data_IF_460712860855
#
_entry.id   IF_460712860855
#
_cell.length_a   1.000
_cell.length_b   1.000
_cell.length_c   1.000
_cell.angle_alpha   90.00
_cell.angle_beta   90.00
_cell.angle_gamma   90.00
#
_symmetry.space_group_name_H-M   'P 1'
#
loop_
_entity.id
_entity.type
_entity.pdbx_description
1 polymer ?
#
# COMPACT_ATOMS: atom_id res chain seq x y z
N UNK A 1 12.58 -4.58 42.38
CA UNK A 1 12.90 -4.17 40.73
C UNK A 1 11.71 -3.97 39.92
N UNK A 2 10.43 -4.95 40.28
CA UNK A 2 8.98 -5.09 39.69
C UNK A 2 8.03 -3.87 39.36
N UNK A 3 8.84 -2.53 41.05
CA UNK A 3 7.38 -1.73 41.07
C UNK A 3 8.22 -0.46 40.82
N UNK A 4 9.29 -0.36 39.83
CA UNK A 4 9.53 1.57 39.10
C UNK A 4 9.59 0.89 37.52
N UNK A 5 9.42 -0.17 37.02
CA UNK A 5 8.80 -0.31 35.36
C UNK A 5 7.17 0.26 35.61
N UNK A 6 6.12 -0.01 36.32
CA UNK A 6 4.79 0.36 36.81
C UNK A 6 4.69 1.94 36.66
N UNK A 7 5.11 2.36 37.34
CA UNK A 7 5.56 3.69 37.75
C UNK A 7 5.31 4.86 36.10
N UNK A 8 6.38 4.58 35.39
CA UNK A 8 7.20 4.85 34.12
C UNK A 8 6.03 4.37 33.50
N UNK A 9 5.37 3.48 33.16
CA UNK A 9 4.20 3.49 32.38
C UNK A 9 2.94 3.87 32.45
N UNK A 10 2.32 4.35 33.36
CA UNK A 10 1.80 4.85 34.23
C UNK A 10 1.86 6.53 34.00
N UNK A 11 3.08 7.03 33.85
CA UNK A 11 3.44 8.38 33.52
C UNK A 11 3.17 9.12 32.38
N UNK A 12 3.31 7.79 30.85
CA UNK A 12 3.60 8.37 29.54
C UNK A 12 1.89 7.89 29.40
N UNK A 13 0.95 6.91 29.70
CA UNK A 13 -0.32 6.90 29.48
C UNK A 13 -1.21 8.21 29.78
N UNK A 14 -0.92 9.49 31.07
CA UNK A 14 -1.04 10.43 31.50
C UNK A 14 -0.42 11.50 30.64
N UNK A 15 0.44 11.52 30.10
CA UNK A 15 1.05 12.44 28.78
C UNK A 15 0.07 12.84 27.83
N UNK A 16 -0.39 11.58 27.01
CA UNK A 16 -0.93 11.45 26.09
C UNK A 16 -2.43 12.21 26.07
N UNK A 17 -2.67 12.50 27.23
CA UNK A 17 -4.26 12.96 27.88
C UNK A 17 -4.77 14.30 27.81
N UNK A 18 -3.37 14.76 27.69
CA UNK A 18 -3.15 16.75 28.14
C UNK A 18 -2.79 17.00 26.93
N UNK A 19 -2.42 15.92 25.66
CA UNK A 19 -2.30 16.82 24.59
C UNK A 19 -3.33 16.94 23.49
N UNK A 20 -4.62 16.77 24.22
CA UNK A 20 -6.06 16.91 23.31
C UNK A 20 -6.24 18.04 23.01
N UNK A 21 -6.52 18.89 24.74
CA UNK A 21 -7.19 19.93 24.86
C UNK A 21 -6.10 20.82 24.55
N UNK A 22 -5.40 21.10 23.22
CA UNK A 22 -4.60 22.28 22.77
C UNK A 22 -4.93 22.98 21.40
N UNK A 23 -6.02 22.00 20.70
CA UNK A 23 -6.42 22.26 19.66
C UNK A 23 -7.68 21.67 19.50
N UNK A 24 -8.49 22.63 18.21
CA UNK A 24 -9.72 22.66 18.11
C UNK A 24 -9.73 22.27 15.97
N UNK A 25 -10.50 20.99 15.87
CA UNK A 25 -10.53 20.90 14.83
C UNK A 25 -11.69 21.41 13.84
N UNK A 26 -11.67 21.78 12.84
CA UNK A 26 -12.38 22.68 11.67
C UNK A 26 -13.88 21.48 12.10
N UNK A 27 -13.70 20.35 12.06
CA UNK A 27 -15.16 19.83 12.24
C UNK A 27 -15.64 19.85 13.13
N UNK A 28 -15.00 20.05 14.05
CA UNK A 28 -15.74 19.40 15.65
C UNK A 28 -16.86 20.77 15.88
N UNK A 29 -16.83 21.82 14.82
CA UNK A 29 -17.62 23.23 14.59
C UNK A 29 -17.25 24.03 15.19
N UNK A 30 -18.26 25.51 15.02
CA UNK A 30 -17.97 26.75 15.31
C UNK A 30 -17.18 27.24 16.37
N UNK A 31 -16.03 27.97 16.13
CA UNK A 31 -15.39 28.64 17.52
C UNK A 31 -16.35 29.05 18.51
N UNK A 32 -15.89 28.94 19.47
CA UNK A 32 -16.73 29.65 20.59
C UNK A 32 -15.88 30.39 21.53
N UNK A 33 -16.02 31.59 22.11
CA UNK A 33 -15.00 31.92 23.59
C UNK A 33 -13.96 31.18 24.25
N UNK A 34 -14.47 30.05 24.29
CA UNK A 34 -13.57 29.03 25.06
C UNK A 34 -12.25 28.25 24.34
N UNK A 35 -11.90 29.00 23.28
CA UNK A 35 -11.35 28.15 22.41
C UNK A 35 -10.29 29.43 22.56
N UNK A 36 -10.29 30.26 23.12
CA UNK A 36 -9.15 31.42 23.01
C UNK A 36 -9.06 31.52 24.57
N UNK A 37 -7.41 30.99 24.77
CA UNK A 37 -7.25 30.22 26.05
C UNK A 37 -6.03 31.41 26.36
N UNK A 38 -5.19 32.05 25.81
CA UNK A 38 -3.86 33.06 25.82
C UNK A 38 -4.26 34.37 26.78
N UNK A 39 -3.62 34.71 27.34
CA UNK A 39 -3.62 35.72 28.48
C UNK A 39 -3.31 36.65 27.19
N UNK A 40 -4.38 37.90 27.21
CA UNK A 40 -4.22 38.73 26.13
C UNK A 40 -3.10 39.82 26.17
N UNK A 41 -2.53 39.62 25.09
CA UNK A 41 -1.19 40.51 24.99
C UNK A 41 -1.28 41.74 25.08
N UNK A 42 -1.40 42.82 26.06
CA UNK A 42 -1.41 43.95 25.81
C UNK A 42 -1.12 45.16 25.41
N UNK A 43 0.07 44.85 24.32
CA UNK A 43 1.03 45.79 23.89
C UNK A 43 0.70 45.60 22.04
N UNK A 44 -0.60 45.18 21.95
CA UNK A 44 -0.61 44.83 20.33
C UNK A 44 -2.31 45.48 20.02
N UNK A 45 -2.11 46.39 19.39
CA UNK A 45 -3.37 46.91 18.35
C UNK A 45 -4.81 46.21 18.47
N UNK A 46 -4.34 44.93 17.97
CA UNK A 46 -5.34 43.96 17.77
C UNK A 46 -6.68 43.86 19.25
N UNK A 47 -7.76 43.22 18.41
CA UNK A 47 -8.45 43.00 19.77
C UNK A 47 -8.85 41.71 20.02
N UNK A 48 -8.31 40.65 18.61
CA UNK A 48 -8.83 39.00 19.46
C UNK A 48 -7.19 38.69 18.22
N UNK A 49 -6.84 37.46 18.46
CA UNK A 49 -6.06 36.64 17.20
C UNK A 49 -6.10 35.34 17.40
N UNK A 50 -6.73 34.75 16.48
CA UNK A 50 -6.73 33.04 16.06
C UNK A 50 -5.59 32.78 15.52
N UNK A 51 -4.81 32.07 16.03
CA UNK A 51 -3.89 30.92 15.73
C UNK A 51 -4.29 29.39 15.06
N UNK A 52 -3.74 29.44 14.31
CA UNK A 52 -4.62 28.39 12.95
C UNK A 52 -3.33 27.58 13.10
N UNK A 53 -3.37 26.43 12.35
CA UNK A 53 -2.38 25.89 12.07
C UNK A 53 -2.64 24.93 10.60
N UNK A 54 -2.57 24.89 9.82
CA UNK A 54 -2.57 24.30 8.67
C UNK A 54 -1.34 23.36 7.90
N UNK A 55 -1.40 21.88 7.54
CA UNK A 55 -0.81 21.26 6.89
C UNK A 55 -0.83 20.11 6.29
N UNK A 56 -0.02 19.03 6.11
CA UNK A 56 -0.15 17.82 5.91
C UNK A 56 0.40 17.07 6.51
N UNK A 57 0.14 15.12 6.56
CA UNK A 57 1.07 13.97 6.80
C UNK A 57 0.63 13.00 6.03
N UNK A 58 1.68 12.15 6.23
CA UNK A 58 1.46 10.65 5.53
C UNK A 58 0.46 9.81 6.33
N UNK A 59 -0.52 9.21 5.63
CA UNK A 59 -1.68 8.95 6.85
C UNK A 59 -1.96 7.32 5.81
N UNK A 60 -2.61 6.96 7.23
CA UNK A 60 -2.91 5.35 6.41
C UNK A 60 -4.99 4.89 7.06
N UNK A 61 -5.40 5.05 6.13
CA UNK A 61 -6.89 4.42 6.59
C UNK A 61 -7.16 3.03 5.81
N UNK A 62 -8.03 2.58 6.44
CA UNK A 62 -8.77 1.34 5.78
C UNK A 62 -9.96 1.83 5.79
N UNK A 63 -10.62 1.44 4.62
CA UNK A 63 -11.66 1.40 3.52
C UNK A 63 -11.86 0.42 3.16
N UNK A 64 -13.01 -0.09 4.01
CA UNK A 64 -13.38 -1.92 3.45
C UNK A 64 -12.35 -2.95 3.24
N UNK A 65 -12.35 -3.42 2.40
CA UNK A 65 -10.63 -4.40 2.44
C UNK A 65 -9.30 -4.48 2.32
N UNK A 66 -9.04 -2.41 1.57
CA UNK A 66 -8.15 -1.99 1.30
C UNK A 66 -7.58 -0.62 1.96
N UNK A 67 -6.24 -0.94 2.51
CA UNK A 67 -5.28 -0.20 3.07
C UNK A 67 -5.15 1.04 2.14
N UNK A 68 -5.01 2.24 2.43
CA UNK A 68 -4.81 3.40 1.60
C UNK A 68 -4.50 4.28 2.50
N UNK A 69 -2.70 4.57 1.99
CA UNK A 69 -1.90 5.37 2.02
C UNK A 69 -2.12 6.68 1.16
N UNK A 70 -2.11 7.76 1.89
CA UNK A 70 -2.06 9.00 1.11
C UNK A 70 -1.50 10.00 1.71
N UNK A 71 -1.71 11.58 1.51
CA UNK A 71 -0.86 12.88 2.04
C UNK A 71 -2.16 13.09 2.11
N UNK A 72 -2.23 13.39 3.99
CA UNK A 72 -4.00 14.19 4.68
C UNK A 72 -3.39 15.82 4.87
N UNK A 73 -4.11 16.38 4.41
CA UNK A 73 -4.02 17.60 5.03
C UNK A 73 -5.08 17.83 5.87
N UNK A 74 -4.73 18.78 7.40
CA UNK A 74 -5.31 18.77 8.13
C UNK A 74 -4.97 20.61 8.83
N UNK A 75 -6.40 21.20 9.19
CA UNK A 75 -6.53 22.22 9.57
C UNK A 75 -6.97 22.46 10.96
N UNK A 76 -6.36 23.03 12.19
CA UNK A 76 -7.08 23.10 13.57
C UNK A 76 -6.49 24.72 13.86
N UNK A 77 -7.59 24.77 15.06
CA UNK A 77 -7.24 26.31 15.85
C UNK A 77 -6.54 25.61 17.25
N UNK A 78 -5.41 26.80 17.35
CA UNK A 78 -4.32 26.39 18.53
C UNK A 78 -5.24 26.91 19.29
N UNK A 79 -5.44 26.58 20.48
CA UNK A 79 -6.73 27.29 21.54
C UNK A 79 -5.54 27.84 22.82
N UNK A 80 -4.66 27.63 22.66
CA UNK A 80 -3.51 28.13 23.88
C UNK A 80 -2.24 29.30 23.66
N UNK A 81 -3.09 29.17 22.15
CA UNK A 81 -2.06 30.54 21.09
C UNK A 81 -3.40 31.74 21.12
N UNK A 82 -4.25 31.03 20.53
CA UNK A 82 -5.57 32.36 20.83
C UNK A 82 -6.32 32.84 21.38
N UNK A 83 -6.11 34.28 21.38
CA UNK A 83 -6.45 35.17 22.52
C UNK A 83 -7.56 36.43 22.37
N UNK A 84 -8.24 36.65 22.63
CA UNK A 84 -9.39 37.61 22.87
C UNK A 84 -9.11 38.94 24.16
N UNK A 85 -9.22 39.95 23.73
CA UNK A 85 -9.37 41.18 25.06
C UNK A 85 -10.88 41.03 25.46
N UNK A 86 -11.13 40.59 26.88
CA UNK A 86 -12.33 40.53 27.12
C UNK A 86 -13.30 41.65 26.97
N UNK A 87 -12.96 42.93 26.77
CA UNK A 87 -13.95 43.58 26.70
C UNK A 87 -14.89 43.50 24.41
N UNK A 88 -14.30 42.70 24.59
CA UNK A 88 -13.93 42.23 22.76
C UNK A 88 -14.85 40.77 22.64
N UNK A 89 -15.21 40.49 23.42
CA UNK A 89 -16.25 38.82 23.43
C UNK A 89 -17.55 39.19 22.96
N UNK A 90 -17.55 39.91 21.49
CA UNK A 90 -19.32 40.11 20.85
C UNK A 90 -19.01 39.09 19.88
N UNK A 91 -20.18 39.03 19.33
CA UNK A 91 -20.65 37.75 18.82
C UNK A 91 -20.35 38.18 16.99
N UNK A 92 -19.96 39.34 17.13
CA UNK A 92 -19.38 39.94 15.63
C UNK A 92 -17.96 39.51 15.73
N UNK A 93 -17.44 39.60 16.69
CA UNK A 93 -15.84 39.62 16.86
C UNK A 93 -15.21 38.19 16.64
N UNK A 94 -16.75 37.25 17.14
CA UNK A 94 -16.26 35.50 16.98
C UNK A 94 -16.46 35.58 15.43
N UNK A 95 -17.63 35.92 15.18
CA UNK A 95 -18.07 35.83 13.45
C UNK A 95 -16.62 36.27 12.96
N UNK A 96 -16.23 37.15 12.99
CA UNK A 96 -14.49 37.81 12.55
C UNK A 96 -13.79 36.74 12.21
N UNK A 97 -13.25 35.71 13.48
CA UNK A 97 -12.36 35.45 13.80
C UNK A 97 -13.16 33.79 13.48
N UNK A 98 -14.06 33.06 12.99
CA UNK A 98 -14.67 32.56 12.16
C UNK A 98 -14.40 32.16 11.14
N UNK A 99 -14.48 33.43 10.06
CA UNK A 99 -14.61 33.82 8.93
C UNK A 99 -12.99 33.12 8.70
N UNK A 100 -11.67 34.03 9.29
CA UNK A 100 -10.27 33.33 9.22
C UNK A 100 -10.57 31.44 9.64
N UNK A 101 -11.06 31.36 10.26
CA UNK A 101 -10.80 29.74 10.42
C UNK A 101 -11.53 28.96 9.23
N UNK A 102 -12.64 29.46 8.57
CA UNK A 102 -13.08 28.99 7.59
C UNK A 102 -12.28 29.66 6.12
N UNK A 103 -11.49 30.46 6.15
CA UNK A 103 -10.45 30.36 5.52
C UNK A 103 -9.53 29.50 5.17
N UNK A 104 -8.73 29.09 6.16
CA UNK A 104 -8.26 28.07 6.85
C UNK A 104 -8.24 26.86 6.09
N UNK A 105 -9.70 26.49 6.50
CA UNK A 105 -10.45 25.18 6.14
C UNK A 105 -10.46 24.90 4.82
N UNK A 106 -10.54 26.44 3.89
CA UNK A 106 -11.07 25.81 2.71
C UNK A 106 -9.54 25.95 1.73
N UNK A 107 -8.64 26.31 2.62
CA UNK A 107 -7.24 26.29 1.98
C UNK A 107 -6.67 24.93 2.21
N UNK A 108 -6.87 24.16 3.54
CA UNK A 108 -6.98 22.82 3.19
C UNK A 108 -7.59 21.95 3.00
N UNK A 109 -8.91 21.92 1.91
CA UNK A 109 -9.48 21.57 1.20
C UNK A 109 -8.77 21.13 -0.21
N UNK A 110 -8.23 22.86 -0.76
CA UNK A 110 -7.61 22.72 -1.78
C UNK A 110 -6.13 22.11 -1.95
N UNK A 111 -5.97 22.16 -0.35
CA UNK A 111 -4.38 21.51 -0.76
C UNK A 111 -4.83 19.85 -0.44
N UNK A 112 -5.76 19.62 -0.06
CA UNK A 112 -6.42 18.09 0.11
C UNK A 112 -6.42 17.69 -1.38
N UNK A 113 -7.04 18.45 -2.54
CA UNK A 113 -6.79 18.59 -3.91
C UNK A 113 -5.87 18.33 -4.18
N UNK A 114 -5.03 19.15 -4.15
CA UNK A 114 -4.14 19.24 -4.65
C UNK A 114 -2.85 18.01 -4.78
N UNK A 115 -3.09 17.34 -3.64
CA UNK A 115 -1.63 16.28 -3.08
C UNK A 115 -2.72 14.93 -3.63
N UNK A 116 -3.86 15.15 -3.80
CA UNK A 116 -4.59 14.08 -4.18
C UNK A 116 -3.91 13.73 -5.54
N UNK A 117 -3.68 15.06 -6.26
CA UNK A 117 -3.69 14.98 -7.92
C UNK A 117 -1.50 15.13 -7.92
N UNK A 118 -1.06 14.95 -7.36
CA UNK A 118 0.33 15.09 -7.49
C UNK A 118 0.76 14.31 -8.41
N UNK A 119 1.53 14.92 -8.91
CA UNK A 119 2.67 14.48 -10.27
C UNK A 119 3.40 13.74 -9.82
N UNK A 120 4.18 14.21 -8.44
CA UNK A 120 5.31 13.45 -8.10
C UNK A 120 5.06 13.61 -6.62
N UNK A 121 6.02 12.43 -5.37
CA UNK A 121 6.21 13.51 -4.19
C UNK A 121 7.04 14.40 -4.04
N UNK A 122 8.21 14.69 -4.72
CA UNK A 122 8.50 15.50 -4.55
C UNK A 122 8.15 17.31 -4.75
N UNK A 123 6.89 17.37 -5.21
CA UNK A 123 6.07 18.83 -5.51
C UNK A 123 4.64 18.36 -4.57
N UNK A 124 5.30 17.99 -3.31
CA UNK A 124 3.91 18.21 -2.23
C UNK A 124 4.47 19.22 -1.28
N UNK A 125 5.71 19.99 -1.08
CA UNK A 125 6.46 20.84 -0.55
C UNK A 125 5.78 22.14 -1.16
N UNK A 126 6.24 22.53 -2.50
CA UNK A 126 5.72 23.35 -3.14
C UNK A 126 4.48 23.54 -3.50
N UNK A 127 3.63 22.52 -3.38
CA UNK A 127 2.23 22.67 -3.26
C UNK A 127 1.61 23.36 -2.07
N UNK A 128 2.08 22.76 -0.63
CA UNK A 128 1.65 23.09 0.30
C UNK A 128 2.19 24.60 0.70
N UNK A 129 3.52 25.28 0.46
CA UNK A 129 3.86 26.77 -0.02
C UNK A 129 2.57 27.53 -0.59
N UNK A 130 2.73 26.90 -2.03
CA UNK A 130 1.64 27.62 -2.91
C UNK A 130 0.19 27.79 -2.29
N UNK A 131 -0.37 26.85 -1.57
CA UNK A 131 -1.52 26.91 -0.86
C UNK A 131 -1.01 28.14 0.84
N UNK A 132 -0.28 27.58 1.26
CA UNK A 132 0.04 28.56 2.39
C UNK A 132 0.33 30.16 2.12
N UNK A 133 0.49 30.45 1.45
CA UNK A 133 1.41 31.60 0.72
C UNK A 133 -0.20 31.89 0.19
N UNK A 134 -1.13 32.03 -0.91
CA UNK A 134 -2.32 32.15 -0.95
C UNK A 134 -3.40 32.39 0.43
N UNK A 135 -3.12 31.43 1.18
CA UNK A 135 -4.38 31.59 2.37
C UNK A 135 -3.68 32.84 3.01
N UNK A 136 -2.74 32.95 2.94
CA UNK A 136 -1.95 34.10 3.88
C UNK A 136 -2.35 35.54 3.23
N UNK A 137 -2.33 35.79 1.94
CA UNK A 137 -2.43 36.63 1.39
C UNK A 137 -4.30 36.88 1.64
N UNK A 138 -5.09 35.84 1.39
CA UNK A 138 -6.48 35.73 1.44
C UNK A 138 -7.16 36.49 2.71
N UNK A 139 -6.46 36.08 3.67
CA UNK A 139 -6.46 36.00 5.34
C UNK A 139 -6.31 37.93 5.38
N UNK A 140 -4.76 38.34 4.83
CA UNK A 140 -4.56 39.53 4.79
C UNK A 140 -5.98 40.79 3.77
N UNK A 141 -5.84 40.49 2.78
CA UNK A 141 -7.22 41.04 2.32
C UNK A 141 -8.43 40.72 3.24
N UNK A 142 -9.21 40.22 3.82
CA UNK A 142 -10.07 39.95 4.38
C UNK A 142 -9.68 40.58 5.44
N UNK A 143 -8.67 40.88 6.72
CA UNK A 143 -8.59 41.46 7.70
C UNK A 143 -8.42 43.51 7.16
N UNK A 144 -7.70 43.43 5.79
CA UNK A 144 -8.25 44.90 5.59
C UNK A 144 -8.91 44.95 5.20
N UNK A 145 -9.88 44.90 4.22
CA UNK A 145 -11.38 45.12 4.19
C UNK A 145 -12.42 45.37 4.99
N UNK A 146 -12.63 44.22 6.18
CA UNK A 146 -12.86 44.14 7.48
C UNK A 146 -12.86 45.03 8.44
N UNK A 147 -11.73 45.93 8.33
CA UNK A 147 -10.78 46.62 9.25
C UNK A 147 -10.44 45.87 10.44
N UNK A 148 -10.14 44.60 10.29
CA UNK A 148 -9.62 44.09 11.23
C UNK A 148 -11.20 43.45 12.40
N UNK A 149 -12.20 42.90 11.90
CA UNK A 149 -13.73 43.07 12.35
C UNK A 149 -14.71 44.22 12.80
N UNK A 150 -14.31 45.00 12.28
CA UNK A 150 -14.76 46.38 12.76
C UNK A 150 -15.89 46.89 11.75
N UNK A 151 -16.21 45.75 10.42
CA UNK A 151 -16.99 46.58 9.92
C UNK A 151 -17.78 45.38 9.51
N UNK A 152 -19.13 45.30 10.17
CA UNK A 152 -19.74 44.10 10.38
C UNK A 152 -20.71 43.33 9.10
N UNK A 153 -20.51 44.06 8.09
CA UNK A 153 -21.03 44.16 6.94
C UNK A 153 -20.37 43.36 5.62
N UNK A 154 -19.22 43.69 6.17
CA UNK A 154 -17.99 43.10 5.33
C UNK A 154 -17.79 41.52 5.76
N UNK A 155 -17.70 41.67 6.81
CA UNK A 155 -17.67 40.21 7.38
C UNK A 155 -18.46 39.30 7.37
N UNK A 156 -19.87 39.63 7.48
CA UNK A 156 -20.86 39.01 7.13
C UNK A 156 -20.88 38.91 5.39
N UNK A 157 -20.41 39.49 4.43
CA UNK A 157 -20.39 39.21 2.75
C UNK A 157 -19.43 37.62 2.97
N UNK A 158 -17.70 37.94 3.75
CA UNK A 158 -17.11 37.48 3.43
C UNK A 158 -17.24 35.94 3.64
N UNK A 159 -17.80 36.02 5.14
CA UNK A 159 -18.50 34.62 5.76
C UNK A 159 -19.08 33.86 4.50
N UNK A 160 -20.55 34.47 4.29
CA UNK A 160 -21.80 33.88 2.85
C UNK A 160 -20.82 33.40 1.49
N UNK A 161 -19.59 34.93 1.18
CA UNK A 161 -19.20 33.99 0.32
C UNK A 161 -17.88 32.47 0.61
N UNK A 162 -16.95 32.46 1.31
CA UNK A 162 -16.10 31.38 1.88
C UNK A 162 -17.27 30.08 2.47
N UNK A 163 -18.67 30.16 2.82
CA UNK A 163 -19.65 29.60 3.18
C UNK A 163 -20.02 28.43 1.86
N UNK A 164 -19.83 29.05 0.47
CA UNK A 164 -20.41 29.23 -0.76
C UNK A 164 -19.03 28.23 -1.71
N UNK A 165 -17.94 28.97 -0.83
CA UNK A 165 -16.86 27.90 -1.73
C UNK A 165 -16.32 26.99 -1.07
N UNK A 166 -16.65 26.59 -0.01
CA UNK A 166 -16.59 25.40 0.90
C UNK A 166 -17.43 24.38 0.68
N UNK A 167 -18.03 24.74 -0.08
CA UNK A 167 -19.13 23.55 -0.68
C UNK A 167 -18.67 23.12 -1.62
N UNK A 168 -17.92 24.04 -2.70
CA UNK A 168 -17.31 23.15 -3.77
C UNK A 168 -16.15 22.54 -3.83
N UNK A 169 -15.38 22.57 -2.44
CA UNK A 169 -14.29 21.63 -2.52
C UNK A 169 -15.11 20.61 -1.01
N UNK A 170 -15.93 19.99 -1.04
CA UNK A 170 -16.95 19.05 -0.03
C UNK A 170 -16.01 17.71 -0.41
N UNK A 171 -15.33 17.74 0.96
CA UNK A 171 -14.82 15.80 1.17
C UNK A 171 -14.37 15.50 0.09
N UNK A 172 -13.16 15.95 -0.23
CA UNK A 172 -12.26 15.02 -0.98
C UNK A 172 -12.35 13.20 -1.28
N UNK A 173 -12.95 12.89 -1.69
CA UNK A 173 -13.39 11.28 -1.89
C UNK A 173 -12.04 11.37 -2.46
N UNK A 174 -11.53 10.11 -2.26
CA UNK A 174 -10.26 9.63 -2.77
C UNK A 174 -10.65 9.36 -4.39
N UNK A 175 -9.63 10.12 -5.16
CA UNK A 175 -9.94 9.94 -6.60
C UNK A 175 -9.77 8.62 -6.93
N UNK A 176 -10.72 8.15 -8.24
CA UNK A 176 -10.61 7.07 -8.66
C UNK A 176 -9.66 6.71 -9.37
N UNK A 177 -8.89 5.93 -9.02
CA UNK A 177 -7.58 5.85 -10.05
C UNK A 177 -7.97 4.64 -11.06
N UNK A 178 -7.55 4.72 -12.35
CA UNK A 178 -7.69 3.45 -13.57
C UNK A 178 -6.36 2.44 -12.91
N UNK A 179 -6.60 1.29 -13.28
CA UNK A 179 -5.48 0.64 -13.22
C UNK A 179 -4.97 0.26 -14.54
N UNK A 180 -3.37 0.79 -14.66
CA UNK A 180 -2.77 0.26 -15.92
C UNK A 180 -2.57 -1.43 -16.48
N UNK A 181 -2.74 -1.61 -17.70
CA UNK A 181 -3.13 -2.76 -18.03
C UNK A 181 -2.10 -3.63 -18.50
N UNK A 182 -0.70 -3.33 -17.80
CA UNK A 182 0.49 -3.60 -17.25
C UNK A 182 0.35 -3.88 -15.89
N UNK A 183 0.93 -5.23 -15.08
CA UNK A 183 1.27 -5.61 -13.46
C UNK A 183 2.07 -6.59 -13.81
N UNK A 184 3.01 -6.66 -12.44
CA UNK A 184 3.97 -7.74 -12.12
C UNK A 184 3.65 -7.89 -10.70
N UNK A 185 4.14 -9.47 -10.68
CA UNK A 185 4.03 -10.29 -9.39
C UNK A 185 5.27 -11.13 -9.02
N UNK A 186 5.77 -11.51 -7.75
CA UNK A 186 6.49 -12.09 -7.15
C UNK A 186 5.80 -13.20 -6.03
N UNK A 187 6.02 -14.36 -6.43
CA UNK A 187 5.83 -15.17 -5.59
C UNK A 187 6.97 -16.44 -4.66
N UNK A 188 7.19 -16.28 -3.61
CA UNK A 188 7.58 -17.54 -2.87
C UNK A 188 6.98 -18.47 -2.11
N UNK A 189 7.05 -19.92 -1.82
CA UNK A 189 6.30 -20.60 -0.46
C UNK A 189 7.18 -22.44 -1.13
N UNK A 190 6.50 -22.91 -0.62
CA UNK A 190 6.84 -24.40 -0.94
C UNK A 190 5.80 -25.35 -1.52
N UNK A 191 6.67 -26.78 -2.39
CA UNK A 191 5.91 -27.25 -3.45
C UNK A 191 6.02 -28.36 -2.86
N UNK A 192 5.41 -29.57 -3.85
CA UNK A 192 5.36 -30.70 -3.70
C UNK A 192 4.88 -31.44 -4.77
N UNK A 193 5.79 -32.25 -5.00
CA UNK A 193 6.22 -33.21 -6.88
C UNK A 193 5.84 -35.00 -7.04
N UNK A 194 4.72 -35.54 -7.08
CA UNK A 194 3.81 -36.36 -7.10
C UNK A 194 4.61 -36.81 -8.52
N UNK A 195 5.09 -37.93 -8.55
CA UNK A 195 5.67 -38.69 -9.31
C UNK A 195 5.05 -40.23 -9.77
N UNK A 196 5.20 -40.88 -11.15
CA UNK A 196 4.06 -41.84 -11.67
C UNK A 196 4.85 -42.56 -12.44
N UNK A 197 4.46 -43.68 -12.89
CA UNK A 197 5.26 -44.74 -13.66
C UNK A 197 6.35 -44.85 -13.48
N UNK A 198 7.25 -45.21 -14.24
CA UNK A 198 9.27 -45.29 -14.16
C UNK A 198 9.34 -44.93 -13.34
N UNK A 199 9.50 -43.05 -13.50
CA UNK A 199 9.86 -42.11 -12.80
C UNK A 199 9.68 -42.77 -11.50
N UNK A 200 8.78 -42.96 -10.47
CA UNK A 200 8.05 -42.86 -9.25
C UNK A 200 9.09 -44.65 -8.94
N UNK A 201 9.07 -45.23 -10.19
CA UNK A 201 10.32 -46.33 -9.45
C UNK A 201 11.43 -46.39 -8.70
N UNK A 202 11.95 -44.68 -9.53
CA UNK A 202 13.37 -45.00 -9.18
C UNK A 202 13.59 -43.67 -8.25
N UNK A 203 12.66 -42.34 -8.69
CA UNK A 203 12.19 -41.39 -7.97
C UNK A 203 11.72 -41.01 -6.82
N UNK A 204 11.58 -40.77 -5.75
CA UNK A 204 10.87 -40.47 -4.93
C UNK A 204 10.14 -39.14 -4.99
N UNK A 205 8.90 -39.16 -4.71
CA UNK A 205 8.54 -37.38 -4.21
C UNK A 205 8.99 -36.77 -3.56
N UNK A 206 8.92 -35.72 -4.10
CA UNK A 206 10.05 -34.49 -3.09
C UNK A 206 9.24 -33.46 -2.86
N UNK A 207 9.78 -33.05 -2.33
CA UNK A 207 9.05 -31.69 -1.00
C UNK A 207 10.76 -30.57 -1.86
N UNK A 208 9.69 -29.25 -1.95
CA UNK A 208 11.23 -27.98 -2.04
C UNK A 208 10.60 -26.44 -2.30
N UNK A 209 11.27 -25.90 -2.63
CA UNK A 209 10.78 -24.28 -2.58
C UNK A 209 10.25 -24.21 -4.03
N UNK A 210 9.38 -23.21 -4.38
CA UNK A 210 8.78 -22.72 -5.03
C UNK A 210 8.79 -21.12 -5.15
N UNK A 211 9.33 -20.44 -6.33
CA UNK A 211 9.26 -18.89 -6.23
C UNK A 211 9.12 -18.68 -7.83
N UNK A 212 8.91 -17.86 -8.00
CA UNK A 212 8.52 -17.18 -9.40
C UNK A 212 8.12 -15.90 -9.58
N UNK A 213 8.04 -15.26 -11.03
CA UNK A 213 7.47 -13.94 -11.58
C UNK A 213 6.07 -14.48 -11.86
N UNK A 214 5.45 -13.01 -12.15
CA UNK A 214 4.69 -13.16 -13.25
C UNK A 214 4.19 -11.49 -13.97
N UNK A 215 3.87 -11.74 -14.90
CA UNK A 215 3.77 -10.32 -15.75
C UNK A 215 2.61 -10.54 -16.61
N UNK A 216 1.58 -9.87 -15.96
CA UNK A 216 0.26 -9.75 -16.81
C UNK A 216 0.48 -8.61 -17.49
N UNK A 217 -0.83 -8.11 -18.34
CA UNK A 217 -0.87 -7.68 -19.36
C UNK A 217 -3.28 -7.52 -19.42
N UNK A 218 -3.91 -6.62 -19.30
CA UNK A 218 -5.12 -7.16 -18.81
C UNK A 218 -5.34 -8.29 -18.34
N UNK A 219 -6.36 -9.39 -18.79
CA UNK A 219 -6.17 -10.64 -18.41
C UNK A 219 -5.35 -11.75 -18.87
N UNK A 220 -4.51 -11.51 -19.55
CA UNK A 220 -3.18 -12.38 -19.80
C UNK A 220 -2.38 -12.47 -18.82
N UNK A 221 -1.30 -13.38 -18.29
CA UNK A 221 -0.50 -13.36 -17.20
C UNK A 221 0.45 -14.60 -17.76
N UNK A 222 1.97 -13.92 -18.16
CA UNK A 222 2.75 -15.27 -18.21
C UNK A 222 3.31 -15.14 -17.28
N UNK A 223 4.05 -16.57 -16.81
CA UNK A 223 4.54 -16.83 -15.97
C UNK A 223 5.86 -17.12 -15.87
N UNK A 224 6.74 -16.69 -15.51
CA UNK A 224 8.41 -17.53 -15.14
C UNK A 224 8.25 -17.83 -13.77
N UNK A 225 8.21 -19.43 -13.53
CA UNK A 225 8.65 -20.23 -11.89
C UNK A 225 9.44 -21.59 -12.11
N UNK A 226 9.86 -21.39 -11.17
CA UNK A 226 11.16 -22.34 -10.75
C UNK A 226 10.44 -23.38 -9.29
N UNK A 227 10.76 -24.24 -9.57
CA UNK A 227 10.67 -25.20 -8.42
C UNK A 227 12.37 -26.04 -8.11
N UNK A 228 12.39 -25.23 -6.67
CA UNK A 228 13.83 -26.70 -6.35
C UNK A 228 13.57 -27.50 -5.12
N UNK A 229 13.79 -28.91 -5.51
CA UNK A 229 13.29 -29.76 -4.86
C UNK A 229 14.29 -30.89 -4.59
N UNK A 230 14.70 -31.26 -3.17
CA UNK A 230 15.39 -32.82 -3.31
C UNK A 230 14.61 -33.89 -2.99
N UNK A 231 15.11 -34.94 -3.09
CA UNK A 231 14.90 -36.26 -2.69
C UNK A 231 15.88 -37.61 -2.91
N UNK A 232 15.45 -38.95 -2.85
CA UNK A 232 16.46 -40.12 -2.53
C UNK A 232 16.41 -40.91 -3.91
N UNK A 233 17.36 -41.63 -4.32
CA UNK A 233 16.75 -42.59 -5.45
C UNK A 233 16.13 -43.78 -4.76
N UNK A 234 14.91 -44.13 -5.00
CA UNK A 234 14.39 -45.05 -4.63
C UNK A 234 14.56 -46.86 -4.80
N UNK A 235 15.15 -46.63 -6.23
CA UNK A 235 15.37 -48.06 -6.65
C UNK A 235 16.60 -47.73 -7.52
N UNK A 236 18.36 -48.07 -7.67
CA UNK A 236 18.61 -47.91 -8.70
C UNK A 236 18.38 -47.91 -9.84
N UNK A 237 18.48 -46.93 -10.62
CA UNK A 237 18.34 -46.27 -11.89
C UNK A 237 19.66 -47.16 -13.11
N UNK A 238 19.25 -47.72 -13.80
CA UNK A 238 20.75 -48.38 -14.54
C UNK A 238 20.12 -47.66 -16.22
N UNK A 239 20.10 -46.83 -16.81
CA UNK A 239 19.90 -46.67 -17.79
C UNK A 239 21.14 -45.61 -18.54
N UNK A 240 21.10 -44.62 -19.51
CA UNK A 240 21.93 -44.03 -19.85
C UNK A 240 23.58 -43.62 -18.92
N UNK A 241 22.90 -43.45 -17.26
CA UNK A 241 23.67 -42.66 -16.26
C UNK A 241 23.19 -43.81 -15.31
N UNK A 242 23.91 -44.26 -14.11
CA UNK A 242 24.11 -44.99 -13.56
C UNK A 242 23.62 -44.21 -12.16
N UNK A 243 22.48 -44.44 -11.09
CA UNK A 243 22.32 -44.21 -9.96
C UNK A 243 21.96 -44.86 -9.44
N UNK A 244 22.87 -45.04 -8.18
CA UNK A 244 22.36 -46.00 -6.79
C UNK A 244 21.30 -45.54 -5.77
N UNK A 245 20.85 -46.78 -5.49
CA UNK A 245 19.92 -46.78 -4.43
C UNK A 245 20.30 -45.82 -3.19
N UNK A 246 19.36 -44.94 -2.58
CA UNK A 246 19.69 -43.92 -1.58
C UNK A 246 20.51 -42.67 -1.68
N UNK A 247 21.12 -42.53 -3.07
CA UNK A 247 21.80 -41.29 -3.40
C UNK A 247 20.60 -40.08 -3.73
N UNK A 248 21.03 -38.97 -3.09
CA UNK A 248 20.37 -37.99 -2.92
C UNK A 248 20.77 -37.37 -4.34
N UNK A 249 19.52 -36.79 -4.58
CA UNK A 249 19.56 -35.75 -5.70
C UNK A 249 18.39 -34.56 -5.31
N UNK A 250 18.76 -33.30 -6.26
CA UNK A 250 18.54 -32.25 -6.76
C UNK A 250 17.17 -32.68 -7.67
N UNK A 251 16.11 -31.93 -7.90
CA UNK A 251 15.47 -31.54 -8.73
C UNK A 251 14.83 -30.12 -8.71
N UNK A 252 15.80 -29.56 -10.18
CA UNK A 252 15.24 -27.90 -11.12
C UNK A 252 14.13 -27.91 -11.72
N UNK A 253 12.84 -27.84 -11.43
CA UNK A 253 12.01 -27.13 -12.61
C UNK A 253 11.58 -25.95 -12.86
N UNK A 254 11.66 -25.39 -13.68
CA UNK A 254 11.97 -24.03 -14.61
C UNK A 254 10.76 -24.13 -15.60
N UNK A 255 9.82 -23.37 -14.97
CA UNK A 255 8.53 -23.48 -16.45
C UNK A 255 8.33 -22.07 -16.79
N UNK A 256 8.11 -22.23 -17.80
CA UNK A 256 7.25 -20.84 -18.78
C UNK A 256 5.96 -21.03 -19.69
N UNK A 257 4.87 -20.24 -18.72
CA UNK A 257 3.69 -20.21 -18.86
C UNK A 257 2.91 -19.05 -19.22
N UNK A 258 1.71 -19.50 -19.66
CA UNK A 258 1.01 -18.28 -20.04
C UNK A 258 -0.28 -18.89 -19.86
N UNK A 259 -1.03 -17.85 -19.20
CA UNK A 259 -2.24 -18.00 -18.43
C UNK A 259 -3.18 -17.04 -18.43
N UNK A 260 -5.07 -17.04 -18.45
CA UNK A 260 -5.48 -15.82 -18.60
C UNK A 260 -6.68 -15.86 -17.60
N UNK A 261 -6.84 -14.75 -16.70
CA UNK A 261 -7.66 -14.87 -15.62
C UNK A 261 -9.31 -15.12 -16.25
N UNK A 262 -9.68 -15.93 -15.78
CA UNK A 262 -11.07 -16.48 -15.94
C UNK A 262 -11.78 -15.59 -14.63
N UNK A 263 -11.49 -15.55 -13.66
CA UNK A 263 -12.01 -14.97 -12.58
C UNK A 263 -10.88 -13.81 -11.98
N UNK A 264 -11.15 -12.78 -11.27
CA UNK A 264 -10.85 -11.85 -10.75
C UNK A 264 -11.29 -10.74 -10.40
N UNK A 265 -11.55 -11.32 -8.73
CA UNK A 265 -13.07 -10.07 -8.32
C UNK A 265 -11.29 -9.89 -6.62
N UNK A 266 -12.58 -8.95 -5.91
CA UNK A 266 -12.10 -8.36 -4.97
C UNK A 266 -11.04 -10.03 -3.99
N UNK A 267 -11.65 -10.97 -4.03
CA UNK A 267 -11.09 -12.26 -3.26
C UNK A 267 -10.35 -13.42 -3.92
N UNK A 268 -10.60 -13.46 -4.96
CA UNK A 268 -10.12 -14.76 -6.00
C UNK A 268 -9.72 -14.06 -7.10
N UNK A 269 -8.15 -14.93 -7.69
CA UNK A 269 -8.25 -14.46 -9.20
C UNK A 269 -7.86 -16.32 -9.58
N UNK A 270 -8.56 -16.44 -10.91
CA UNK A 270 -8.35 -18.19 -11.19
C UNK A 270 -7.89 -17.73 -12.41
N UNK A 271 -7.01 -18.78 -12.69
CA UNK A 271 -6.24 -18.71 -13.97
C UNK A 271 -5.58 -19.98 -14.84
N UNK A 272 -6.17 -20.39 -15.00
CA UNK A 272 -5.61 -21.53 -16.11
C UNK A 272 -4.93 -21.26 -17.04
N UNK A 273 -3.59 -22.26 -17.16
CA UNK A 273 -2.20 -22.29 -17.73
C UNK A 273 -2.27 -22.90 -17.91
N UNK A 274 -1.03 -23.02 -19.52
CA UNK A 274 -0.51 -24.15 -20.24
C UNK A 274 1.46 -23.23 -20.50
N UNK A 275 2.22 -24.22 -20.58
CA UNK A 275 3.28 -23.79 -20.92
C UNK A 275 4.86 -24.67 -21.21
N UNK A 276 5.91 -24.78 -21.01
CA UNK A 276 6.64 -25.45 -20.92
C UNK A 276 7.88 -25.36 -20.09
N UNK A 277 8.30 -26.56 -19.91
CA UNK A 277 9.20 -26.89 -18.65
C UNK A 277 10.07 -27.38 -18.71
N UNK A 278 11.36 -26.95 -18.24
CA UNK A 278 12.42 -27.75 -18.15
C UNK A 278 12.77 -28.33 -16.81
N UNK A 279 12.86 -29.99 -17.19
CA UNK A 279 12.86 -30.76 -15.53
C UNK A 279 14.31 -31.19 -15.31
N UNK A 280 15.20 -31.20 -14.22
CA UNK A 280 16.26 -31.51 -14.40
C UNK A 280 16.46 -32.51 -13.29
N UNK A 281 17.13 -33.38 -13.14
CA UNK A 281 17.71 -34.10 -11.66
C UNK A 281 19.24 -34.09 -12.12
N UNK A 282 19.77 -33.88 -10.64
CA UNK A 282 21.29 -33.54 -10.45
C UNK A 282 21.96 -34.17 -9.28
N UNK A 283 22.76 -35.40 -9.00
CA UNK A 283 22.99 -35.74 -8.21
C UNK A 283 23.55 -34.18 -7.09
N UNK A 284 23.49 -34.72 -6.05
CA UNK A 284 23.79 -33.70 -4.81
C UNK A 284 25.10 -34.31 -4.52
N UNK A 285 26.19 -34.02 -4.86
CA UNK A 285 27.63 -33.97 -4.77
C UNK A 285 27.93 -32.99 -3.47
N UNK A 286 28.21 -33.20 -2.29
CA UNK A 286 28.58 -32.33 -0.97
C UNK A 286 30.22 -31.96 -1.07
N UNK A 287 31.19 -32.92 -2.00
CA UNK A 287 32.42 -32.65 -2.11
C UNK A 287 33.10 -31.59 -2.89
N UNK A 288 32.17 -31.20 -4.02
CA UNK A 288 32.30 -30.11 -4.86
C UNK A 288 33.13 -30.92 -6.10
N UNK A 289 33.36 -31.89 -6.29
CA UNK A 289 33.70 -32.15 -7.33
C UNK A 289 32.51 -32.27 -8.88
N UNK A 290 32.80 -31.65 -9.88
CA UNK A 290 31.82 -31.53 -10.95
C UNK A 290 30.71 -33.10 -10.88
N UNK A 291 29.58 -33.37 -10.18
CA UNK A 291 28.69 -34.63 -10.89
C UNK A 291 28.04 -34.54 -12.11
N UNK A 292 28.74 -35.49 -13.05
CA UNK A 292 27.70 -36.01 -14.28
C UNK A 292 26.76 -36.52 -13.92
N UNK A 293 26.28 -36.81 -13.18
CA UNK A 293 24.48 -37.15 -13.21
C UNK A 293 23.98 -36.31 -13.45
N UNK A 294 23.47 -35.71 -14.36
CA UNK A 294 22.47 -35.13 -14.93
C UNK A 294 21.37 -35.64 -16.10
N UNK A 295 20.00 -35.51 -15.51
CA UNK A 295 18.68 -36.15 -16.43
C UNK A 295 18.29 -35.10 -17.28
N UNK A 296 17.97 -34.65 -17.53
CA UNK A 296 17.36 -33.34 -18.18
C UNK A 296 16.00 -33.81 -19.29
N UNK A 297 14.94 -33.02 -19.35
CA UNK A 297 14.06 -33.35 -20.02
C UNK A 297 13.17 -32.06 -20.58
N UNK A 298 12.83 -31.53 -21.34
CA UNK A 298 11.67 -30.74 -21.93
C UNK A 298 10.34 -31.01 -22.14
N UNK A 299 9.46 -30.88 -21.48
CA UNK A 299 7.94 -30.84 -21.33
C UNK A 299 7.07 -30.03 -21.33
N UNK A 300 5.80 -30.61 -22.13
CA UNK A 300 4.96 -29.70 -21.87
C UNK A 300 4.35 -29.35 -20.48
N UNK A 301 3.47 -28.56 -20.02
CA UNK A 301 2.26 -28.41 -18.48
C UNK A 301 1.28 -28.03 -19.07
N UNK A 302 0.43 -28.37 -18.21
CA UNK A 302 -1.20 -27.68 -17.74
C UNK A 302 -1.18 -27.55 -16.38
N UNK A 303 -2.13 -26.65 -16.21
CA UNK A 303 -2.70 -26.17 -15.04
C UNK A 303 -3.59 -25.41 -14.40
N UNK A 304 -3.70 -24.82 -13.11
CA UNK A 304 -4.40 -24.08 -12.72
C UNK A 304 -3.98 -23.06 -11.22
N UNK A 305 -4.02 -21.88 -11.49
CA UNK A 305 -3.38 -21.07 -10.21
C UNK A 305 -4.94 -20.18 -9.77
N UNK A 306 -4.84 -20.35 -8.41
CA UNK A 306 -5.76 -19.46 -7.68
C UNK A 306 -4.99 -18.90 -6.27
N UNK A 307 -5.19 -17.48 -6.69
CA UNK A 307 -5.14 -16.51 -6.02
C UNK A 307 -5.83 -16.17 -4.81
N UNK A 308 -6.11 -16.29 -3.90
CA UNK A 308 -6.57 -16.14 -2.10
C UNK A 308 -6.50 -14.43 -1.76
N UNK A 309 -7.25 -13.40 -2.26
CA UNK A 309 -6.60 -12.37 -1.80
C UNK A 309 -6.76 -11.71 -0.55
N UNK A 310 -5.67 -11.22 0.18
CA UNK A 310 -5.69 -11.04 1.85
C UNK A 310 -5.73 -10.09 2.43
N UNK A 311 -4.83 -9.53 1.40
CA UNK A 311 -4.85 -7.72 1.57
C UNK A 311 -4.59 -7.20 -0.19
N UNK A 312 -5.10 -6.05 0.18
CA UNK A 312 -4.98 -4.79 -1.40
C UNK A 312 -4.42 -3.27 -0.19
N UNK A 313 -3.75 -2.85 -0.95
CA UNK A 313 -3.05 -1.49 -0.90
C UNK A 313 -3.66 -0.65 -1.73
N UNK A 314 -3.52 0.73 -1.71
CA UNK A 314 -3.83 1.69 -2.83
C UNK A 314 -2.80 2.49 -2.07
N UNK A 315 -1.84 2.66 -2.97
CA UNK A 315 -0.50 3.67 -2.71
C UNK A 315 -0.95 5.41 -3.71
N UNK A 316 -1.53 6.05 -3.08
CA UNK A 316 -1.97 7.54 -3.64
C UNK A 316 -0.90 9.06 -3.83
N UNK A 317 0.09 8.04 -2.91
CA UNK A 317 0.90 9.19 -3.29
C UNK A 317 2.29 8.28 -4.44
N UNK A 318 2.86 9.62 -4.79
CA UNK A 318 3.42 8.80 -6.26
C UNK A 318 4.78 8.55 -5.82
N UNK A 319 5.37 7.21 -6.00
CA UNK A 319 6.82 6.88 -5.92
C UNK A 319 7.35 7.45 -5.98
N UNK A 320 8.40 7.57 -5.56
CA UNK A 320 9.50 8.75 -6.03
C UNK A 320 10.81 7.99 -6.89
N UNK A 321 10.54 6.71 -7.15
CA UNK A 321 10.90 6.45 -8.46
C UNK A 321 10.36 6.29 -9.71
N UNK A 322 9.38 5.83 -9.95
CA UNK A 322 8.14 5.78 -10.90
C UNK A 322 7.75 7.30 -11.21
N UNK A 323 7.47 7.95 -10.38
CA UNK A 323 6.11 9.40 -10.15
C UNK A 323 5.23 8.73 -10.24
N UNK A 324 4.66 7.23 -9.99
CA UNK A 324 3.34 6.96 -10.34
C UNK A 324 2.75 5.93 -9.01
N UNK A 325 1.73 6.37 -9.00
CA UNK A 325 0.48 5.52 -7.83
C UNK A 325 0.65 4.19 -8.39
N UNK A 326 0.34 3.41 -7.19
CA UNK A 326 0.25 2.06 -7.67
C UNK A 326 -0.96 1.43 -6.21
N UNK A 327 -1.33 -0.13 -6.83
CA UNK A 327 -2.07 -1.16 -6.38
C UNK A 327 -1.39 -2.34 -6.33
N UNK A 328 -1.35 -2.71 -4.61
CA UNK A 328 -0.17 -3.94 -4.41
C UNK A 328 -1.40 -4.67 -3.82
N UNK A 329 -1.19 -6.00 -4.46
CA UNK A 329 -2.55 -7.30 -3.71
C UNK A 329 -1.31 -8.51 -3.25
N UNK A 330 -1.65 -8.76 -2.02
CA UNK A 330 -0.81 -9.76 -1.13
C UNK A 330 -2.21 -11.30 -1.27
N UNK A 331 -1.32 -12.29 -1.66
CA UNK A 331 -2.50 -12.93 -1.79
C UNK A 331 -2.07 -14.37 -1.41
N UNK A 332 -2.76 -15.65 -0.75
CA UNK A 332 -1.98 -16.61 -1.01
C UNK A 332 -2.04 -17.27 -2.09
N UNK A 333 -1.05 -17.97 -2.86
CA UNK A 333 -1.49 -18.90 -4.19
C UNK A 333 -1.21 -19.88 -4.03
N UNK A 334 -2.12 -21.06 -4.62
CA UNK A 334 -2.22 -22.40 -4.90
C UNK A 334 -2.20 -22.74 -5.90
N UNK A 335 -0.90 -23.24 -6.76
CA UNK A 335 -0.39 -23.97 -8.05
C UNK A 335 -0.72 -24.99 -8.22
N UNK A 336 -1.04 -25.73 -9.28
CA UNK A 336 -1.43 -26.93 -9.75
C UNK A 336 -1.34 -27.16 -11.08
N UNK A 337 -0.18 -28.33 -11.24
CA UNK A 337 -0.07 -28.60 -12.69
C UNK A 337 0.13 -29.93 -13.09
N UNK A 338 0.40 -30.68 -14.11
CA UNK A 338 0.78 -31.34 -14.56
C UNK A 338 1.75 -31.84 -15.49
N UNK A 339 3.19 -32.01 -15.62
CA UNK A 339 3.63 -32.55 -16.49
C UNK A 339 3.70 -33.98 -17.17
N UNK A 340 4.34 -33.78 -18.53
CA UNK A 340 4.60 -35.25 -19.12
C UNK A 340 6.09 -35.44 -19.12
N UNK A 341 7.10 -35.90 -18.14
CA UNK A 341 8.51 -36.16 -18.11
C UNK A 341 9.28 -37.69 -19.41
N UNK A 342 9.54 -37.36 -20.31
CA UNK A 342 10.00 -38.41 -21.01
C UNK A 342 11.43 -38.17 -20.90
N UNK A 343 12.16 -38.89 -20.05
CA UNK A 343 13.73 -38.42 -20.13
C UNK A 343 14.26 -39.43 -21.23
N UNK A 344 14.19 -40.51 -21.00
CA UNK A 344 14.30 -41.64 -21.80
C UNK A 344 13.17 -42.85 -22.14
N UNK A 345 13.46 -43.80 -22.92
CA UNK A 345 13.15 -44.68 -23.47
C UNK A 345 12.01 -45.73 -22.00
N UNK A 346 12.70 -45.65 -21.26
CA UNK A 346 12.48 -46.47 -19.90
C UNK A 346 12.59 -45.91 -19.33
N UNK A 347 12.40 -44.18 -18.44
CA UNK A 347 12.19 -43.33 -17.62
C UNK A 347 11.82 -42.25 -18.48
N UNK A 348 10.22 -42.50 -18.26
CA UNK A 348 9.00 -41.61 -18.35
C UNK A 348 7.84 -41.90 -17.65
N UNK A 349 6.72 -40.73 -17.62
CA UNK A 349 5.55 -40.57 -16.14
C UNK A 349 5.26 -38.91 -16.47
N UNK A 350 3.75 -39.07 -15.47
CA UNK A 350 3.50 -37.96 -15.33
C UNK A 350 4.15 -37.54 -14.31
N UNK A 351 4.56 -36.11 -13.72
CA UNK A 351 4.65 -35.20 -12.77
C UNK A 351 3.21 -34.36 -12.42
N UNK A 352 2.57 -34.94 -11.19
CA UNK A 352 1.69 -33.73 -10.51
C UNK A 352 2.46 -32.36 -9.90
N UNK A 353 2.11 -31.49 -9.90
CA UNK A 353 3.46 -30.60 -9.03
C UNK A 353 1.98 -29.53 -8.47
N UNK A 354 2.00 -29.37 -6.95
CA UNK A 354 1.16 -28.12 -6.38
C UNK A 354 2.08 -27.73 -5.47
N UNK A 355 1.66 -26.42 -5.48
CA UNK A 355 2.60 -25.37 -4.61
C UNK A 355 1.69 -24.58 -3.71
N UNK A 356 1.96 -23.72 -2.57
CA UNK A 356 1.76 -22.92 -1.87
C UNK A 356 2.07 -22.06 -1.76
N UNK A 357 2.38 -20.82 -1.97
CA UNK A 357 3.38 -19.42 -1.98
C UNK A 357 2.27 -18.37 -1.53
N UNK A 358 3.16 -17.85 -0.51
CA UNK A 358 2.56 -16.22 -0.45
C UNK A 358 2.89 -15.36 -2.14
N UNK A 359 1.92 -14.66 -2.25
CA UNK A 359 2.42 -13.94 -3.69
C UNK A 359 2.10 -12.20 -3.22
N UNK A 360 3.21 -11.46 -3.92
CA UNK A 360 2.48 -10.01 -4.06
C UNK A 360 2.60 -9.45 -5.58
N UNK A 361 1.42 -9.00 -5.68
CA UNK A 361 1.54 -8.10 -7.30
C UNK A 361 0.76 -6.94 -7.43
N UNK A 362 1.87 -6.58 -8.04
CA UNK A 362 1.72 -5.02 -7.92
C UNK A 362 1.20 -4.36 -9.59
N UNK A 363 0.52 -3.14 -9.05
CA UNK A 363 0.04 -2.98 -10.48
C UNK A 363 0.05 -1.01 -10.49
N UNK A 364 1.07 -0.30 -11.82
CA UNK A 364 0.56 1.13 -11.38
C UNK A 364 -1.01 1.46 -11.88
N UNK A 365 -1.02 2.88 -11.05
CA UNK A 365 -2.62 3.32 -11.85
C UNK A 365 -2.12 4.87 -12.48
N UNK A 366 -2.75 4.79 -13.37
CA UNK A 366 -3.47 6.40 -13.91
C UNK A 366 -4.45 7.65 -13.30
#
# INVERSE_FOLDING_TARGET
>A
MKNKLFGILFCFVFAGIYSQESRKDWSEGNLTWDDFKEREISFENSISELKYVIGYTPSKEKVNDTVIFRLQSFCYSDTQLSWVKPDFKTAQNLQYNQVIFNIAELYRRKLQYDLDHLGSYFSAETVFQNQYEALNNEVEIFQNQSRNGRDPEIVKEWAANIEDRLTIYENSSIPKYEKANFGMGLHVGAAYSFRNESIKEHFDNSIGFNFGFDFSFKNSIFYINMILSGGNVDQAYSGRTYWEEELDYTLALLDFSYGYAIVDNPKFKIAPFAGLAITEFSENDYDGEDSDLIITDYNFLLGLNVDYKIRKKLNTIPNVFLSRRNITETSIRSRLFVSRNDFYEDLSGYSVNLSIAISWYFRLLK
#
